data_IF_219926770058
#
_entry.id   IF_219926770058
#
_cell.length_a   1.000
_cell.length_b   1.000
_cell.length_c   1.000
_cell.angle_alpha   90.00
_cell.angle_beta   90.00
_cell.angle_gamma   90.00
#
_symmetry.space_group_name_H-M   'P 1'
#
loop_
_entity.id
_entity.type
_entity.pdbx_description
1 polymer ?
#
# COMPACT_ATOMS: atom_id res chain seq x y z
N UNK A 1 -11.82 27.61 27.11
CA UNK A 1 -10.23 26.74 25.92
C UNK A 1 -9.83 25.27 26.24
N UNK A 2 -10.36 24.34 26.56
CA UNK A 2 -9.75 23.14 26.84
C UNK A 2 -8.37 22.91 25.66
N UNK A 3 -7.27 22.83 26.36
CA UNK A 3 -6.01 22.23 25.83
C UNK A 3 -6.38 21.06 25.89
N UNK A 4 -6.47 20.42 24.54
CA UNK A 4 -6.63 18.66 24.47
C UNK A 4 -5.00 18.30 24.65
N UNK A 5 -4.74 17.55 25.98
CA UNK A 5 -3.63 16.93 26.01
C UNK A 5 -3.16 16.01 24.46
N UNK A 6 -2.62 16.33 23.82
CA UNK A 6 -2.28 15.35 22.58
C UNK A 6 -1.59 14.23 22.93
N UNK A 7 -1.54 13.22 23.38
CA UNK A 7 -1.54 12.11 24.33
C UNK A 7 -1.00 11.54 22.34
N UNK A 8 -0.18 10.87 23.08
CA UNK A 8 1.16 10.08 21.76
C UNK A 8 0.23 8.89 21.51
N UNK A 9 -0.74 8.69 20.43
CA UNK A 9 -1.45 7.41 20.52
C UNK A 9 -0.03 6.34 20.62
N UNK A 10 -0.33 5.07 21.54
CA UNK A 10 0.65 3.65 20.68
C UNK A 10 0.98 3.22 19.76
N UNK A 11 1.96 2.87 19.21
CA UNK A 11 2.46 1.40 17.96
C UNK A 11 0.78 1.32 17.97
N UNK A 12 0.44 0.51 19.18
CA UNK A 12 -0.62 -0.45 18.70
C UNK A 12 -1.98 0.26 18.51
N UNK A 13 -2.48 1.22 19.58
CA UNK A 13 -3.69 2.37 19.44
C UNK A 13 -3.43 3.33 17.47
N UNK A 14 -2.22 3.22 16.84
CA UNK A 14 -2.27 3.61 15.83
C UNK A 14 -2.69 2.90 14.80
N UNK A 15 -1.69 2.07 14.60
CA UNK A 15 -2.35 0.64 13.70
C UNK A 15 -3.71 0.13 14.36
N UNK A 16 -3.92 -0.12 15.02
CA UNK A 16 -5.71 -0.49 15.12
C UNK A 16 -6.60 0.72 14.74
N UNK A 17 -6.56 1.90 15.15
CA UNK A 17 -7.24 2.96 14.38
C UNK A 17 -7.50 2.98 13.06
N UNK A 18 -5.86 2.38 12.32
CA UNK A 18 -6.16 2.55 10.66
C UNK A 18 -6.93 0.52 10.12
N UNK A 19 -6.91 0.02 10.92
CA UNK A 19 -7.32 -1.05 10.88
C UNK A 19 -8.91 -1.32 10.97
N UNK A 20 -9.55 -0.83 11.46
CA UNK A 20 -10.70 -0.40 11.95
C UNK A 20 -11.40 0.35 11.13
N UNK A 21 -10.71 1.55 10.06
CA UNK A 21 -11.07 2.37 8.92
C UNK A 21 -10.67 0.96 7.63
N UNK A 22 -9.98 0.61 7.57
CA UNK A 22 -9.81 -0.61 6.39
C UNK A 22 -11.12 -1.66 6.03
N UNK A 23 -11.05 -2.53 7.84
CA UNK A 23 -11.71 -3.22 7.79
C UNK A 23 -13.97 -3.03 7.86
N UNK A 24 -14.00 -1.40 7.78
CA UNK A 24 -15.17 -1.45 7.64
C UNK A 24 -16.04 -1.07 9.27
N UNK A 25 -15.05 -1.14 10.02
CA UNK A 25 -15.40 -0.81 11.56
C UNK A 25 -15.78 0.69 12.10
N UNK A 26 -15.21 1.54 11.71
CA UNK A 26 -15.46 3.16 11.81
C UNK A 26 -16.83 3.72 10.70
N UNK A 27 -17.44 3.93 11.92
CA UNK A 27 -18.91 4.66 10.89
C UNK A 27 -18.51 5.34 9.71
N UNK A 28 -17.93 5.63 9.11
CA UNK A 28 -17.71 6.61 7.88
C UNK A 28 -16.98 5.32 6.94
N UNK A 29 -17.18 4.14 7.40
CA UNK A 29 -16.44 2.61 6.09
C UNK A 29 -17.65 1.81 6.44
N UNK A 30 -18.20 2.10 7.19
CA UNK A 30 -19.82 1.80 7.80
C UNK A 30 -20.74 1.89 6.89
N UNK A 31 -20.77 2.40 6.35
CA UNK A 31 -21.86 3.51 5.34
C UNK A 31 -20.96 2.77 4.10
N UNK A 32 -19.48 2.79 3.92
CA UNK A 32 -19.55 2.06 2.37
C UNK A 32 -20.05 0.80 2.16
N UNK A 33 -19.34 0.00 3.39
CA UNK A 33 -20.12 -1.39 2.78
C UNK A 33 -21.61 -1.40 3.10
N UNK A 34 -22.09 -0.66 3.74
CA UNK A 34 -23.81 -0.91 3.13
C UNK A 34 -24.56 -0.24 2.07
N UNK A 35 -23.83 0.67 1.01
CA UNK A 35 -23.71 1.01 -0.19
C UNK A 35 -23.10 0.08 -1.17
N UNK A 36 -21.86 -0.52 -1.07
CA UNK A 36 -21.95 -1.84 -1.46
C UNK A 36 -22.22 -2.85 -1.75
N UNK A 37 -22.95 -3.38 0.24
CA UNK A 37 -24.48 -4.09 -0.25
C UNK A 37 -25.16 -4.14 -0.64
N UNK A 38 -26.38 -2.93 -0.42
CA UNK A 38 -27.40 -2.40 -1.06
C UNK A 38 -27.62 -2.53 -2.45
N UNK A 39 -26.23 -2.24 -3.07
CA UNK A 39 -25.84 -2.41 -4.80
C UNK A 39 -25.28 -3.67 -4.97
N UNK A 40 -25.32 -5.01 -4.30
CA UNK A 40 -24.67 -6.15 -4.47
C UNK A 40 -23.37 -6.20 -5.45
N UNK A 41 -22.59 -5.47 -4.92
CA UNK A 41 -20.93 -5.11 -5.10
C UNK A 41 -19.99 -5.79 -3.81
N UNK A 42 -20.88 -5.40 -3.00
CA UNK A 42 -19.65 -5.98 -1.57
C UNK A 42 -19.52 -7.74 -1.73
N UNK A 43 -18.58 -8.06 -1.73
CA UNK A 43 -17.54 -9.45 -1.75
C UNK A 43 -18.44 -10.18 -3.01
N UNK A 44 -17.65 -10.57 -4.27
CA UNK A 44 -17.79 -11.38 -5.00
C UNK A 44 -16.88 -12.49 -5.47
N UNK A 45 -17.02 -13.41 -6.28
CA UNK A 45 -15.65 -14.46 -6.89
C UNK A 45 -14.79 -13.98 -7.72
N UNK A 46 -14.78 -12.68 -7.90
CA UNK A 46 -13.24 -12.20 -8.86
C UNK A 46 -12.67 -11.82 -7.39
N UNK A 47 -12.95 -11.55 -6.11
CA UNK A 47 -12.41 -10.83 -5.12
C UNK A 47 -11.11 -11.71 -4.70
N UNK A 48 -9.93 -11.40 -4.68
CA UNK A 48 -8.94 -12.01 -4.19
C UNK A 48 -8.81 -12.11 -2.83
N UNK A 49 -8.38 -13.28 -1.80
CA UNK A 49 -8.37 -13.90 -1.09
C UNK A 49 -6.68 -14.00 -0.80
N UNK A 50 -6.01 -12.65 0.19
CA UNK A 50 -4.77 -12.99 0.69
C UNK A 50 -4.35 -12.86 2.28
N UNK A 51 -3.00 -13.46 2.49
CA UNK A 51 -2.85 -13.33 3.79
C UNK A 51 -3.36 -12.05 4.94
N UNK A 52 -3.81 -11.72 6.20
CA UNK A 52 -3.60 -11.01 6.96
C UNK A 52 -2.54 -9.93 6.90
N UNK A 53 -1.13 -9.81 6.59
CA UNK A 53 -0.21 -9.35 6.71
C UNK A 53 -0.59 -8.23 5.35
N UNK A 54 -1.19 -8.60 4.05
CA UNK A 54 -1.95 -7.40 3.45
C UNK A 54 -2.60 -6.58 3.78
N UNK A 55 -2.72 -6.03 5.28
CA UNK A 55 -3.71 -5.06 6.00
C UNK A 55 -2.05 -4.28 5.89
N UNK A 56 -1.06 -5.08 6.88
CA UNK A 56 -0.25 -4.21 7.00
C UNK A 56 0.81 -3.22 5.86
N UNK A 57 0.36 -3.97 4.85
CA UNK A 57 0.93 -3.01 3.07
C UNK A 57 -0.59 -2.00 3.21
N UNK A 58 -1.91 -2.16 3.08
CA UNK A 58 -2.75 -1.15 2.95
C UNK A 58 -2.52 0.10 3.93
N UNK A 59 -2.51 -0.90 5.27
CA UNK A 59 -1.89 0.66 6.55
C UNK A 59 -0.75 1.46 6.15
N UNK A 60 0.24 0.94 5.74
CA UNK A 60 1.57 2.12 5.42
C UNK A 60 0.54 2.83 4.24
N UNK A 61 0.00 2.49 3.18
CA UNK A 61 -0.09 3.00 2.30
C UNK A 61 -1.67 4.46 2.77
N UNK A 62 -1.98 3.44 3.60
CA UNK A 62 -2.69 4.93 4.52
C UNK A 62 -2.30 5.96 5.10
N UNK A 63 -1.10 5.61 5.83
CA UNK A 63 -0.39 5.59 6.85
C UNK A 63 0.44 7.31 5.59
N UNK A 64 0.84 6.84 4.36
CA UNK A 64 1.46 7.58 3.46
C UNK A 64 0.25 8.86 2.73
N UNK A 65 -0.45 8.65 2.62
CA UNK A 65 -1.54 9.08 2.11
C UNK A 65 -2.17 10.59 2.79
N UNK A 66 -2.18 10.37 4.70
CA UNK A 66 -2.18 11.10 5.28
C UNK A 66 -1.61 12.43 5.39
N UNK A 67 0.23 11.89 5.30
CA UNK A 67 1.45 12.85 5.35
C UNK A 67 0.87 13.50 3.55
N UNK A 68 1.48 12.98 2.17
CA UNK A 68 1.34 13.36 1.50
C UNK A 68 0.53 14.26 1.13
N UNK A 69 -0.33 13.70 1.43
CA UNK A 69 -1.60 14.67 0.86
C UNK A 69 -1.99 15.78 1.68
N UNK A 70 -1.47 16.19 2.58
CA UNK A 70 -1.31 17.18 3.57
C UNK A 70 -0.36 18.30 3.68
N UNK A 71 0.65 17.61 2.95
CA UNK A 71 1.77 18.45 2.27
C UNK A 71 1.56 19.28 1.32
N UNK A 72 0.92 18.01 -0.06
CA UNK A 72 0.88 18.35 -1.41
C UNK A 72 -0.17 19.61 -1.63
N UNK A 73 -1.29 19.32 -0.96
CA UNK A 73 -2.11 20.05 -1.22
C UNK A 73 -1.90 21.75 -1.66
N UNK A 74 -0.85 21.88 -0.85
CA UNK A 74 0.21 24.01 -0.82
C UNK A 74 0.79 23.71 -2.31
N UNK A 75 0.78 23.00 -2.42
CA UNK A 75 1.96 22.93 -3.54
C UNK A 75 2.19 22.28 -5.04
N UNK A 76 0.90 21.53 -5.21
CA UNK A 76 0.58 21.04 -6.70
C UNK A 76 -0.93 21.32 -6.79
N UNK A 77 -1.32 21.00 -8.26
CA UNK A 77 -2.18 21.32 -8.99
C UNK A 77 -3.45 20.45 -8.46
N UNK A 78 -3.31 19.20 -8.95
CA UNK A 78 -3.52 18.16 -9.01
C UNK A 78 -3.52 17.14 -7.93
N UNK A 79 -3.88 16.02 -7.00
CA UNK A 79 -3.30 15.02 -6.24
C UNK A 79 -3.97 13.67 -6.83
N UNK A 80 -2.87 12.59 -7.51
CA UNK A 80 -2.98 12.09 -8.34
C UNK A 80 -2.74 10.51 -7.90
N UNK A 81 -3.94 9.47 -7.67
CA UNK A 81 -3.28 8.29 -7.02
C UNK A 81 -3.12 7.16 -8.79
N UNK A 82 -2.20 6.29 -8.89
CA UNK A 82 -1.82 5.46 -9.63
C UNK A 82 -1.64 4.09 -8.85
N UNK A 83 -2.57 3.09 -9.23
CA UNK A 83 -2.60 1.82 -8.70
C UNK A 83 -2.16 1.14 -9.75
N UNK A 84 -0.62 0.24 -9.85
CA UNK A 84 -0.36 -0.92 -10.94
C UNK A 84 -0.73 -1.66 -11.02
N UNK A 85 -1.89 -2.08 -10.18
CA UNK A 85 -2.06 -3.50 -9.53
C UNK A 85 -3.48 -3.58 -8.71
N UNK A 86 -4.01 -2.86 -9.82
CA UNK A 86 -6.02 -2.59 -8.72
C UNK A 86 -6.95 -3.70 -8.11
N UNK A 87 -6.58 -4.52 -8.78
CA UNK A 87 -7.72 -5.61 -8.40
C UNK A 87 -8.98 -5.06 -8.41
N UNK A 88 -9.86 -5.93 -7.84
CA UNK A 88 -11.28 -6.08 -8.12
C UNK A 88 -11.89 -4.67 -6.69
N UNK A 89 -10.63 -4.13 -6.14
CA UNK A 89 -11.20 -3.39 -5.06
C UNK A 89 -11.53 -3.74 -3.67
N UNK A 90 -11.83 -4.68 -3.30
CA UNK A 90 -11.96 -5.25 -2.46
C UNK A 90 -10.96 -6.87 -1.86
N UNK A 91 -10.16 -6.85 -0.64
CA UNK A 91 -9.26 -7.57 -0.53
C UNK A 91 -10.08 -8.68 0.46
N UNK A 92 -10.06 -9.99 0.28
CA UNK A 92 -10.66 -10.76 1.24
C UNK A 92 -9.14 -11.70 2.41
N UNK A 93 -10.06 -11.61 4.14
CA UNK A 93 -8.61 -11.66 4.40
C UNK A 93 -8.61 -13.48 4.67
N UNK A 94 -7.96 -14.42 4.13
CA UNK A 94 -7.17 -15.54 4.23
C UNK A 94 -8.01 -16.12 5.20
N UNK A 95 -8.69 -17.06 6.00
CA UNK A 95 -8.73 -17.98 6.89
C UNK A 95 -9.88 -17.21 7.78
N UNK A 96 -10.39 -16.30 7.49
CA UNK A 96 -11.43 -15.45 7.79
C UNK A 96 -12.87 -14.58 7.37
N UNK A 97 -13.35 -14.01 7.90
CA UNK A 97 -14.53 -13.59 7.42
C UNK A 97 -14.50 -12.08 7.26
N UNK A 98 -13.09 -11.58 7.44
CA UNK A 98 -12.62 -9.97 7.31
C UNK A 98 -12.48 -9.55 5.63
N UNK A 99 -13.38 -8.67 5.36
CA UNK A 99 -12.68 -7.68 4.10
C UNK A 99 -12.01 -6.53 4.65
N UNK A 100 -11.57 -6.42 3.67
CA UNK A 100 -10.59 -4.94 3.43
C UNK A 100 -10.94 -4.11 1.95
N UNK A 101 -10.68 -2.66 2.08
CA UNK A 101 -10.90 -1.71 1.25
C UNK A 101 -9.74 -2.17 0.84
N UNK A 102 -9.41 -2.54 -0.88
CA UNK A 102 -8.10 -2.61 -1.59
C UNK A 102 -7.52 -1.06 -1.58
N UNK A 103 -6.38 -0.90 -2.68
CA UNK A 103 -5.83 0.38 -2.64
C UNK A 103 -6.56 1.35 -3.48
N UNK A 104 -7.11 1.20 -4.69
CA UNK A 104 -7.90 1.93 -5.28
C UNK A 104 -8.83 2.56 -4.40
N UNK A 105 -9.77 1.65 -4.27
CA UNK A 105 -11.01 2.42 -3.45
C UNK A 105 -10.48 3.05 -1.97
N UNK A 106 -9.53 2.61 -0.99
CA UNK A 106 -8.63 3.25 -0.20
C UNK A 106 -8.56 4.88 -0.69
N UNK A 107 -8.16 5.10 -2.04
CA UNK A 107 -8.04 5.96 -2.90
C UNK A 107 -8.81 7.13 -2.78
N UNK A 108 -10.21 6.51 -3.78
CA UNK A 108 -11.39 7.08 -3.73
C UNK A 108 -11.85 7.69 -2.39
N UNK A 109 -12.23 7.01 -1.68
CA UNK A 109 -12.81 7.05 -0.12
C UNK A 109 -11.92 8.15 1.01
N UNK A 110 -10.49 7.76 0.81
CA UNK A 110 -9.60 8.63 1.99
C UNK A 110 -9.59 10.32 1.73
N UNK A 111 -9.60 10.61 3.31
CA UNK A 111 -9.90 11.87 3.52
C UNK A 111 -8.76 12.56 4.26
N UNK A 112 -7.65 13.38 3.84
CA UNK A 112 -6.53 13.74 4.77
C UNK A 112 -7.21 13.84 6.52
N UNK A 113 -6.45 13.77 6.97
CA UNK A 113 -6.54 14.47 8.59
C UNK A 113 -7.57 15.77 9.12
N UNK A 114 -6.66 16.88 8.51
CA UNK A 114 -7.31 17.73 8.28
C UNK A 114 -8.44 18.03 7.80
N UNK A 115 -8.92 16.81 6.71
CA UNK A 115 -10.10 17.29 6.13
C UNK A 115 -10.23 17.71 4.96
N UNK A 116 -8.90 18.79 4.08
CA UNK A 116 -9.01 19.79 3.46
C UNK A 116 -8.34 18.70 1.88
N UNK A 117 -7.89 17.60 1.85
CA UNK A 117 -7.22 17.14 0.53
C UNK A 117 -7.83 15.73 0.30
N UNK A 118 -8.16 15.57 -0.82
CA UNK A 118 -8.16 13.90 -1.49
C UNK A 118 -7.70 13.71 -2.61
N UNK A 119 -7.74 12.78 -3.37
CA UNK A 119 -7.19 12.89 -4.93
C UNK A 119 -7.97 13.15 -5.50
N UNK A 120 -7.88 14.08 -6.35
CA UNK A 120 -8.09 14.37 -7.14
C UNK A 120 -8.53 13.57 -8.71
N UNK A 121 -7.44 12.77 -9.14
CA UNK A 121 -8.21 11.46 -9.56
C UNK A 121 -7.50 9.95 -9.00
N UNK A 122 -7.53 9.09 -10.10
CA UNK A 122 -7.11 7.73 -9.52
C UNK A 122 -6.90 7.23 -10.56
N UNK A 123 -6.04 6.48 -11.09
CA UNK A 123 -6.12 6.07 -12.13
C UNK A 123 -5.43 4.15 -11.74
N UNK A 124 -6.14 3.13 -12.20
CA UNK A 124 -5.57 2.10 -11.57
C UNK A 124 -5.67 0.90 -13.11
N UNK A 125 -4.57 0.04 -12.95
CA UNK A 125 -4.64 -1.19 -13.99
C UNK A 125 -5.31 -2.69 -13.32
N UNK A 126 -5.93 -2.91 -14.09
CA UNK A 126 -5.91 -4.71 -13.78
C UNK A 126 -6.17 -5.50 -15.17
N UNK A 127 -5.26 -6.36 -14.81
CA UNK A 127 -5.05 -7.16 -16.05
C UNK A 127 -6.39 -8.18 -16.40
N UNK A 128 -7.33 -8.66 -15.32
CA UNK A 128 -8.18 -9.51 -15.24
C UNK A 128 -9.15 -8.82 -15.71
N UNK A 129 -10.35 -9.04 -16.75
CA UNK A 129 -11.34 -8.25 -17.06
C UNK A 129 -12.41 -8.11 -15.96
N UNK A 130 -12.63 -9.54 -15.18
CA UNK A 130 -14.04 -9.37 -14.43
C UNK A 130 -13.70 -8.53 -12.95
N UNK A 131 -12.11 -8.67 -12.63
CA UNK A 131 -11.82 -7.40 -11.71
C UNK A 131 -11.80 -6.57 -11.82
N UNK A 132 -11.17 -6.03 -13.10
CA UNK A 132 -11.33 -4.59 -13.86
C UNK A 132 -12.72 -4.17 -14.20
N UNK A 133 -13.75 -4.86 -14.27
CA UNK A 133 -15.16 -4.37 -14.23
C UNK A 133 -15.96 -4.38 -12.90
N UNK A 134 -15.10 -4.97 -11.58
CA UNK A 134 -15.54 -4.77 -10.89
C UNK A 134 -15.85 -3.88 -10.22
N UNK A 135 -13.72 -3.10 -9.97
CA UNK A 135 -13.38 -2.36 -9.72
C UNK A 135 -13.83 -0.86 -10.02
N UNK A 136 -14.26 -0.80 -11.50
CA UNK A 136 -15.34 -0.04 -12.17
C UNK A 136 -16.43 0.57 -11.24
N UNK A 137 -17.53 -0.42 -10.98
CA UNK A 137 -18.37 -0.51 -10.96
C UNK A 137 -18.61 -0.20 -9.46
N UNK A 138 -17.11 -0.41 -8.84
CA UNK A 138 -17.85 -0.34 -7.18
C UNK A 138 -16.98 0.93 -6.92
N UNK A 139 -15.95 1.64 -7.73
CA UNK A 139 -15.81 3.24 -8.08
C UNK A 139 -17.33 4.17 -8.62
N UNK A 140 -17.71 3.95 -9.66
CA UNK A 140 -18.80 4.44 -10.18
C UNK A 140 -19.71 4.84 -9.32
N UNK A 141 -20.00 3.48 -8.15
CA UNK A 141 -21.21 3.62 -7.14
C UNK A 141 -21.02 4.16 -5.86
N UNK A 142 -19.63 4.34 -5.43
CA UNK A 142 -19.30 4.91 -4.35
C UNK A 142 -18.59 6.95 -4.72
N UNK A 143 -18.41 6.47 -5.86
CA UNK A 143 -18.36 8.29 -6.14
C UNK A 143 -19.63 8.59 -5.99
N UNK A 144 -20.80 7.90 -7.10
CA UNK A 144 -22.32 8.41 -7.06
C UNK A 144 -22.81 8.79 -5.54
N UNK A 145 -22.56 7.81 -4.62
CA UNK A 145 -23.66 7.55 -3.26
C UNK A 145 -23.06 8.03 -2.34
N UNK A 146 -21.82 8.68 -2.08
CA UNK A 146 -20.83 9.95 -1.52
C UNK A 146 -20.62 10.91 -2.02
N UNK A 147 -20.91 10.95 -2.83
CA UNK A 147 -20.96 12.87 -3.71
C UNK A 147 -19.66 12.87 -3.69
N UNK A 148 -18.60 12.18 -4.11
CA UNK A 148 -17.05 12.14 -4.37
C UNK A 148 -16.49 12.96 -5.56
N UNK A 149 -16.28 14.05 -5.55
CA UNK A 149 -15.69 14.69 -6.39
C UNK A 149 -13.95 14.31 -6.78
N UNK A 150 -14.00 13.00 -7.21
CA UNK A 150 -12.52 12.85 -7.75
C UNK A 150 -13.06 11.56 -9.25
N UNK A 151 -12.20 12.19 -9.74
CA UNK A 151 -12.11 11.34 -10.88
C UNK A 151 -11.46 9.95 -11.12
N UNK A 152 -11.88 8.68 -12.03
CA UNK A 152 -11.12 7.90 -11.98
C UNK A 152 -11.14 7.01 -13.49
N UNK A 153 -10.03 6.50 -13.50
CA UNK A 153 -9.98 5.34 -15.03
C UNK A 153 -9.65 4.12 -14.06
N UNK A 154 -10.17 2.86 -15.13
CA UNK A 154 -9.77 2.00 -14.57
C UNK A 154 -9.23 1.24 -15.98
N UNK A 155 -8.32 0.67 -16.08
CA UNK A 155 -7.08 0.52 -17.18
C UNK A 155 -7.66 -1.50 -17.32
N UNK A 156 -8.46 -2.11 -18.52
CA UNK A 156 -8.03 -3.31 -18.51
C UNK A 156 -7.16 -3.57 -19.18
N UNK A 157 -5.69 -3.86 -18.58
CA UNK A 157 -4.42 -4.61 -19.71
C UNK A 157 -3.19 -4.80 -18.75
N UNK A 158 -1.88 -5.24 -19.40
CA UNK A 158 -0.30 -5.25 -18.50
C UNK A 158 -0.25 -3.52 -18.41
N UNK A 159 0.12 -3.46 -17.37
CA UNK A 159 1.07 -2.44 -16.82
C UNK A 159 2.26 -1.68 -17.75
N UNK A 160 2.94 -2.65 -18.29
CA UNK A 160 3.86 -2.47 -19.06
C UNK A 160 3.67 -1.80 -20.53
N UNK A 161 2.18 -2.26 -21.16
CA UNK A 161 1.58 -1.98 -21.93
C UNK A 161 0.87 -0.55 -22.31
N UNK A 162 0.46 -0.04 -20.93
CA UNK A 162 -0.22 1.35 -20.33
C UNK A 162 0.22 2.09 -19.78
N UNK A 163 1.72 1.70 -19.24
CA UNK A 163 2.62 3.26 -18.98
C UNK A 163 2.45 4.00 -19.42
N UNK A 164 2.25 4.33 -20.74
CA UNK A 164 2.04 5.76 -21.46
C UNK A 164 0.63 6.28 -21.52
N UNK A 165 -0.15 5.47 -21.44
CA UNK A 165 -1.54 5.56 -21.19
C UNK A 165 -1.97 6.63 -19.84
N UNK A 166 -1.44 6.37 -19.10
CA UNK A 166 -1.07 6.41 -17.42
C UNK A 166 -0.43 8.15 -17.36
N UNK A 167 1.05 7.50 -17.92
CA UNK A 167 1.56 8.99 -17.99
C UNK A 167 1.15 10.27 -19.01
N UNK A 168 0.38 10.03 -19.83
CA UNK A 168 -0.56 10.91 -20.63
C UNK A 168 -1.27 11.52 -20.04
N UNK A 169 -1.80 11.14 -18.78
CA UNK A 169 -2.80 11.79 -17.90
C UNK A 169 -2.39 12.46 -16.65
N UNK A 170 -1.16 12.82 -16.82
CA UNK A 170 -0.67 13.03 -15.77
C UNK A 170 -0.03 14.50 -16.21
N UNK A 171 -0.10 15.73 -15.54
CA UNK A 171 1.01 16.91 -16.15
C UNK A 171 1.87 17.53 -14.75
N UNK A 172 2.98 18.44 -15.64
CA UNK A 172 3.97 18.65 -14.79
C UNK A 172 3.77 19.04 -13.29
N UNK A 173 2.66 19.55 -13.10
CA UNK A 173 2.63 19.97 -12.04
C UNK A 173 1.48 19.33 -10.76
N UNK A 174 1.44 18.22 -11.32
CA UNK A 174 0.38 17.28 -10.38
C UNK A 174 1.31 16.60 -9.07
N UNK A 175 0.87 16.20 -8.37
CA UNK A 175 1.43 15.38 -7.41
C UNK A 175 0.94 14.13 -7.75
N UNK A 176 1.86 13.01 -7.27
CA UNK A 176 1.26 11.76 -7.49
C UNK A 176 1.84 10.55 -6.66
N UNK A 177 1.18 9.39 -5.81
CA UNK A 177 1.38 8.46 -5.28
C UNK A 177 1.22 7.22 -6.49
N UNK A 178 2.29 6.74 -6.70
CA UNK A 178 1.89 5.44 -7.88
C UNK A 178 2.69 4.00 -6.74
N UNK A 179 1.75 3.47 -6.55
CA UNK A 179 1.51 2.16 -5.49
C UNK A 179 1.86 0.81 -6.79
N UNK A 180 3.21 0.55 -6.84
CA UNK A 180 3.76 -0.92 -7.07
C UNK A 180 3.36 -2.15 -6.25
N UNK A 181 2.23 -2.62 -6.55
CA UNK A 181 1.72 -4.06 -6.22
C UNK A 181 2.28 -5.18 -6.90
N UNK A 182 3.34 -6.02 -6.97
CA UNK A 182 3.20 -7.20 -8.12
C UNK A 182 2.96 -8.07 -7.19
N UNK A 183 3.07 -9.19 -7.99
CA UNK A 183 3.28 -10.45 -7.00
C UNK A 183 4.30 -11.51 -6.74
N UNK A 184 4.91 -10.71 -7.78
CA UNK A 184 6.26 -11.20 -8.67
C UNK A 184 7.06 -10.30 -9.41
N UNK A 185 7.46 -10.28 -10.38
CA UNK A 185 8.32 -9.65 -11.09
C UNK A 185 7.16 -9.50 -12.75
N UNK A 186 6.21 -9.14 -12.58
CA UNK A 186 5.59 -8.77 -13.81
C UNK A 186 5.81 -7.39 -14.17
N UNK A 187 6.30 -6.27 -13.48
CA UNK A 187 6.27 -5.13 -14.15
C UNK A 187 8.11 -4.66 -14.45
N UNK A 188 8.29 -4.09 -15.68
CA UNK A 188 9.35 -4.06 -15.59
C UNK A 188 9.64 -2.52 -15.20
N UNK A 189 10.42 -2.40 -13.79
CA UNK A 189 10.61 -1.06 -12.84
C UNK A 189 11.31 -0.24 -13.85
N UNK A 190 12.21 -0.30 -14.96
CA UNK A 190 12.61 1.01 -16.37
C UNK A 190 11.39 1.18 -16.64
N UNK A 191 10.23 0.93 -17.09
CA UNK A 191 9.29 1.47 -17.90
C UNK A 191 8.54 2.43 -16.51
N UNK A 192 8.56 2.67 -15.19
CA UNK A 192 8.32 3.49 -14.48
C UNK A 192 8.95 5.36 -14.49
N UNK A 193 10.07 4.80 -15.19
CA UNK A 193 10.66 6.14 -15.60
C UNK A 193 9.96 7.08 -16.50
N UNK A 194 8.95 6.72 -17.33
CA UNK A 194 7.84 7.20 -18.30
C UNK A 194 7.11 7.88 -17.55
N UNK A 195 6.47 7.21 -16.68
CA UNK A 195 5.80 8.19 -15.54
C UNK A 195 6.01 9.19 -14.49
N UNK A 196 7.59 8.44 -14.50
CA UNK A 196 7.90 9.55 -13.33
C UNK A 196 8.69 11.15 -13.51
N UNK A 197 9.22 10.69 -15.20
CA UNK A 197 9.00 12.03 -15.79
C UNK A 197 8.17 12.97 -16.09
N UNK A 198 7.07 12.54 -15.62
CA UNK A 198 6.20 13.67 -16.09
C UNK A 198 5.48 14.57 -14.84
N UNK A 199 6.12 14.33 -14.05
CA UNK A 199 6.21 15.26 -12.88
C UNK A 199 7.11 14.47 -11.71
N UNK A 200 8.08 15.47 -11.31
CA UNK A 200 8.69 15.50 -10.38
C UNK A 200 8.06 15.23 -8.59
N UNK A 201 7.24 15.08 -8.66
CA UNK A 201 6.36 15.47 -7.41
C UNK A 201 5.57 13.81 -7.22
N UNK A 202 5.96 12.71 -8.08
CA UNK A 202 5.61 11.51 -7.92
C UNK A 202 6.42 10.49 -6.68
N UNK A 203 5.79 10.53 -5.78
CA UNK A 203 6.34 9.08 -5.05
C UNK A 203 5.78 8.00 -5.37
N UNK A 204 6.93 6.58 -4.99
CA UNK A 204 6.42 5.45 -5.59
C UNK A 204 6.58 4.59 -4.13
N UNK A 205 5.68 3.77 -3.86
CA UNK A 205 5.47 2.81 -2.79
C UNK A 205 5.96 1.67 -3.94
N UNK A 206 6.64 0.64 -3.70
CA UNK A 206 7.04 -0.30 -4.33
C UNK A 206 6.83 -1.91 -3.38
N UNK A 207 5.86 -2.68 -3.85
CA UNK A 207 5.91 -4.11 -3.12
C UNK A 207 6.99 -4.77 -3.48
N UNK A 208 8.38 -5.06 -2.85
CA UNK A 208 9.26 -5.88 -3.23
C UNK A 208 8.96 -7.32 -2.69
N UNK A 209 8.54 -8.25 -3.79
CA UNK A 209 8.34 -9.73 -3.27
C UNK A 209 9.32 -10.36 -2.77
N UNK A 210 9.40 -10.94 -2.51
CA UNK A 210 10.72 -12.24 -2.32
C UNK A 210 10.79 -12.95 -3.71
N UNK A 211 9.97 -13.51 -4.13
CA UNK A 211 10.27 -13.80 -5.59
C UNK A 211 11.15 -13.46 -6.64
N UNK A 212 12.06 -12.50 -6.18
CA UNK A 212 13.28 -11.58 -6.88
C UNK A 212 14.43 -12.32 -6.22
N UNK A 213 14.46 -12.58 -5.02
CA UNK A 213 15.63 -13.28 -4.35
C UNK A 213 15.61 -14.37 -4.61
N UNK A 214 14.37 -15.40 -5.28
CA UNK A 214 13.65 -16.91 -5.54
C UNK A 214 14.28 -17.38 -6.79
N UNK A 215 14.14 -16.06 -7.65
CA UNK A 215 14.75 -15.82 -8.92
C UNK A 215 16.49 -15.72 -9.33
N UNK A 216 16.92 -15.29 -8.35
CA UNK A 216 18.25 -14.75 -8.24
C UNK A 216 19.08 -16.21 -7.73
N UNK A 217 18.26 -17.13 -6.45
CA UNK A 217 19.34 -18.17 -6.39
C UNK A 217 18.63 -19.07 -7.96
N UNK A 218 17.94 -19.24 -8.19
CA UNK A 218 17.62 -20.36 -9.60
C UNK A 218 18.77 -19.46 -10.77
N UNK A 219 19.14 -17.78 -10.88
CA UNK A 219 19.74 -17.62 -12.22
C UNK A 219 21.40 -18.14 -11.43
N UNK A 220 21.33 -18.19 -9.89
CA UNK A 220 22.97 -18.32 -9.80
C UNK A 220 23.33 -19.78 -9.63
N UNK A 221 22.25 -20.82 -9.81
CA UNK A 221 22.30 -21.84 -10.64
C UNK A 221 22.20 -22.46 -11.76
N UNK A 222 22.43 -21.33 -13.19
CA UNK A 222 22.71 -21.64 -14.06
C UNK A 222 21.03 -21.92 -14.77
N UNK A 223 19.79 -21.03 -14.19
CA UNK A 223 18.85 -20.75 -15.38
C UNK A 223 18.78 -19.41 -15.94
N UNK A 224 18.95 -19.48 -17.14
CA UNK A 224 19.21 -18.39 -18.07
C UNK A 224 17.98 -17.50 -18.26
N UNK A 225 17.27 -18.32 -17.90
CA UNK A 225 15.83 -17.98 -17.87
C UNK A 225 15.01 -17.19 -17.05
N UNK A 226 15.65 -17.30 -15.86
CA UNK A 226 15.35 -16.55 -14.76
C UNK A 226 16.57 -15.71 -14.58
N UNK A 227 17.40 -15.66 -15.18
CA UNK A 227 18.57 -14.30 -15.27
C UNK A 227 17.86 -13.26 -16.39
N UNK A 228 17.36 -13.91 -17.53
CA UNK A 228 16.89 -12.70 -18.40
C UNK A 228 15.51 -11.98 -18.02
N UNK A 229 14.81 -12.99 -16.92
CA UNK A 229 13.21 -11.72 -16.05
C UNK A 229 13.93 -11.01 -15.36
N UNK A 230 14.70 -11.31 -14.66
CA UNK A 230 15.35 -10.44 -13.19
C UNK A 230 15.88 -9.56 -14.09
N UNK A 231 17.04 -9.33 -15.21
CA UNK A 231 17.41 -8.50 -16.34
C UNK A 231 15.79 -7.06 -16.98
N UNK A 232 15.13 -8.30 -17.43
CA UNK A 232 13.77 -7.14 -17.79
C UNK A 232 13.05 -6.12 -16.55
N UNK A 233 12.95 -7.18 -15.47
CA UNK A 233 12.17 -6.13 -14.00
C UNK A 233 13.19 -5.36 -13.43
N UNK A 234 14.57 -5.62 -13.38
CA UNK A 234 15.54 -4.60 -12.90
C UNK A 234 17.16 -4.53 -13.33
N UNK A 235 17.36 -3.88 -14.82
CA UNK A 235 18.26 -3.69 -15.48
C UNK A 235 19.54 -3.47 -15.19
N UNK A 236 19.63 -2.83 -14.20
CA UNK A 236 20.88 -2.36 -13.31
C UNK A 236 21.30 -3.59 -12.53
N UNK A 237 20.50 -4.92 -12.14
CA UNK A 237 21.47 -6.05 -11.81
C UNK A 237 22.20 -6.43 -12.62
N UNK A 238 22.18 -6.46 -14.37
CA UNK A 238 23.74 -6.62 -14.84
C UNK A 238 24.89 -5.94 -14.86
N UNK A 239 25.08 -5.41 -13.59
CA UNK A 239 25.89 -4.09 -13.10
C UNK A 239 26.34 -4.42 -11.70
N UNK A 240 24.74 -4.48 -10.99
CA UNK A 240 24.94 -5.02 -9.17
C UNK A 240 24.50 -6.08 -9.02
N UNK A 241 25.00 -7.05 -8.98
CA UNK A 241 24.37 -8.39 -8.53
C UNK A 241 23.86 -8.82 -7.09
N UNK A 242 23.30 -7.19 -6.76
CA UNK A 242 23.06 -7.37 -5.87
C UNK A 242 21.40 -6.71 -5.98
N UNK A 243 19.96 -6.74 -5.53
CA UNK A 243 18.90 -6.70 -6.07
C UNK A 243 18.36 -5.20 -5.48
N UNK A 244 18.47 -5.16 -3.92
CA UNK A 244 18.29 -4.08 -3.22
C UNK A 244 19.20 -2.88 -3.33
N UNK A 245 20.22 -2.96 -3.81
CA UNK A 245 21.26 -2.00 -4.37
C UNK A 245 20.99 -1.66 -5.71
N UNK A 246 20.97 -2.73 -6.89
CA UNK A 246 20.55 -2.92 -8.33
C UNK A 246 19.25 -1.58 -8.21
N UNK A 247 18.19 -2.08 -7.53
CA UNK A 247 16.57 -1.13 -7.09
C UNK A 247 16.92 0.61 -6.79
N UNK A 248 18.16 0.26 -5.81
CA UNK A 248 18.58 1.67 -5.36
C UNK A 248 19.13 2.60 -6.23
N UNK A 249 20.16 1.68 -7.08
CA UNK A 249 20.47 2.31 -8.20
C UNK A 249 19.54 3.09 -9.20
N UNK A 250 18.48 2.14 -9.20
CA UNK A 250 17.58 2.68 -10.49
C UNK A 250 16.77 3.32 -9.68
N UNK A 251 16.42 3.80 -8.70
CA UNK A 251 15.61 4.35 -8.26
C UNK A 251 16.20 6.21 -7.81
N UNK A 252 17.80 5.86 -7.96
CA UNK A 252 18.55 7.04 -7.70
C UNK A 252 18.60 7.75 -9.24
N UNK A 253 18.70 7.24 -9.83
CA UNK A 253 18.29 7.50 -11.38
C UNK A 253 17.29 8.13 -12.10
N UNK A 254 16.28 7.57 -11.32
CA UNK A 254 15.03 8.23 -11.31
C UNK A 254 14.63 9.92 -10.65
N UNK A 255 15.86 10.20 -10.07
CA UNK A 255 16.05 11.23 -8.69
C UNK A 255 14.79 10.67 -7.69
N UNK A 256 14.87 9.74 -7.26
CA UNK A 256 14.14 9.37 -5.72
C UNK A 256 15.25 8.64 -4.58
N UNK A 257 16.25 9.48 -4.37
CA UNK A 257 17.17 8.95 -3.56
C UNK A 257 16.35 8.57 -2.10
N UNK A 258 15.60 9.20 -1.32
CA UNK A 258 15.07 9.12 -0.03
C UNK A 258 14.19 8.04 -0.18
N UNK A 259 14.25 6.72 1.26
CA UNK A 259 13.93 5.81 1.30
C UNK A 259 13.08 5.93 2.24
N UNK A 260 12.05 4.73 2.84
CA UNK A 260 11.78 3.89 4.04
C UNK A 260 11.32 2.94 3.74
N UNK A 261 11.55 2.22 4.48
CA UNK A 261 10.90 0.71 3.96
C UNK A 261 10.92 0.05 5.25
N UNK A 262 9.77 -0.56 4.52
CA UNK A 262 9.33 -1.74 6.19
C UNK A 262 9.00 -3.36 6.14
N UNK A 263 9.96 -4.18 6.46
CA UNK A 263 9.76 -5.57 6.24
C UNK A 263 8.30 -6.13 6.80
N UNK A 264 7.13 -6.70 5.40
CA UNK A 264 6.22 -7.49 6.68
C UNK A 264 6.10 -9.03 6.20
N UNK A 265 5.45 -9.46 7.21
CA UNK A 265 6.01 -11.02 7.37
C UNK A 265 4.45 -11.34 7.73
N UNK A 266 4.30 -12.18 7.32
CA UNK A 266 3.10 -13.84 7.41
C UNK A 266 2.99 -13.92 8.42
N UNK A 267 1.73 -14.69 8.99
CA UNK A 267 1.33 -15.57 10.06
C UNK A 267 2.09 -16.35 11.15
N UNK A 268 3.09 -16.70 10.40
CA UNK A 268 4.37 -17.52 10.62
C UNK A 268 5.58 -17.06 10.74
N UNK A 269 5.28 -15.05 10.78
CA UNK A 269 6.78 -14.46 11.08
C UNK A 269 7.69 -14.82 9.40
N UNK A 270 7.13 -15.25 8.66
CA UNK A 270 8.23 -15.38 7.34
C UNK A 270 8.52 -14.10 6.74
N UNK A 271 9.30 -13.66 6.96
CA UNK A 271 9.49 -12.39 5.77
C UNK A 271 8.41 -13.31 4.57
N UNK A 272 7.85 -11.82 3.68
CA UNK A 272 7.29 -12.30 2.45
C UNK A 272 7.34 -10.94 1.32
N UNK A 273 7.68 -10.27 1.81
CA UNK A 273 7.95 -8.80 0.90
C UNK A 273 8.60 -7.19 1.34
N UNK A 274 8.96 -6.56 0.96
CA UNK A 274 9.59 -5.13 1.23
C UNK A 274 8.94 -4.23 0.70
N UNK A 275 8.12 -3.48 1.88
CA UNK A 275 7.54 -1.93 1.17
C UNK A 275 8.28 -1.15 1.33
N UNK A 276 8.90 -0.46 -0.08
CA UNK A 276 9.63 0.27 -0.41
C UNK A 276 8.85 2.06 -0.67
N UNK A 277 9.15 2.66 0.22
CA UNK A 277 8.73 4.42 -0.51
C UNK A 277 9.59 4.78 -1.04
N UNK A 278 9.48 5.66 -1.99
CA UNK A 278 10.75 6.47 -2.71
C UNK A 278 10.21 7.52 -3.06
N UNK A 279 10.91 8.88 -2.59
CA UNK A 279 9.97 9.68 -2.63
C UNK A 279 12.12 10.83 -3.14
N UNK A 280 11.46 12.07 -3.86
CA UNK A 280 12.47 13.03 -4.25
C UNK A 280 12.76 13.48 -2.75
N UNK A 281 14.23 14.06 -2.78
CA UNK A 281 14.93 14.91 -1.95
C UNK A 281 14.47 16.53 -2.46
N UNK A 282 13.57 17.26 -1.44
CA UNK A 282 13.48 18.50 -1.61
C UNK A 282 14.38 19.29 -1.00
N UNK A 283 13.98 20.80 -1.11
CA UNK A 283 15.52 21.87 -0.65
C UNK A 283 15.95 21.63 0.46
N UNK A 284 14.72 20.94 1.92
CA UNK A 284 14.62 20.87 2.69
C UNK A 284 15.57 19.42 3.31
N UNK A 285 15.72 18.42 2.51
CA UNK A 285 16.39 17.38 2.88
C UNK A 285 14.95 16.60 3.43
N UNK A 286 13.43 16.65 3.06
CA UNK A 286 12.27 15.58 2.89
C UNK A 286 11.83 15.59 4.51
N UNK A 287 11.67 16.82 5.65
CA UNK A 287 11.74 16.13 6.60
C UNK A 287 11.09 15.24 7.18
N UNK A 288 9.56 15.30 6.38
CA UNK A 288 8.48 14.89 6.32
C UNK A 288 8.23 13.49 5.97
N UNK A 289 9.52 12.84 6.17
CA UNK A 289 9.75 11.46 5.88
C UNK A 289 9.95 10.92 7.09
N UNK A 290 10.34 11.35 8.06
CA UNK A 290 10.49 10.65 9.36
C UNK A 290 9.57 9.63 9.88
N UNK A 291 8.58 10.89 10.04
CA UNK A 291 7.33 9.79 10.64
C UNK A 291 6.99 8.63 9.83
N UNK A 292 6.88 8.49 8.35
CA UNK A 292 7.12 7.22 8.01
C UNK A 292 8.05 6.16 7.78
N UNK A 293 9.37 6.73 8.14
CA UNK A 293 10.20 5.75 8.76
C UNK A 293 10.27 5.42 10.00
N UNK A 294 9.72 5.88 11.28
CA UNK A 294 9.34 5.93 12.28
C UNK A 294 8.41 4.80 12.02
N UNK A 295 7.45 4.79 11.03
CA UNK A 295 6.40 4.02 11.32
C UNK A 295 5.98 2.60 10.07
N UNK A 296 7.39 2.90 9.21
CA UNK A 296 7.93 1.39 9.07
C UNK A 296 8.78 0.33 9.83
N UNK A 297 9.32 1.48 10.86
CA UNK A 297 10.30 0.57 11.91
C UNK A 297 9.12 -0.21 12.89
N UNK A 298 8.26 0.32 13.12
CA UNK A 298 6.62 0.11 13.99
C UNK A 298 5.98 -1.31 13.32
N UNK A 299 5.70 -0.78 11.73
CA UNK A 299 5.01 -2.01 11.63
C UNK A 299 5.38 -3.36 11.30
N UNK A 300 7.45 -3.22 10.97
CA UNK A 300 7.93 -4.38 10.76
C UNK A 300 7.81 -5.17 11.82
N UNK A 301 7.55 -4.86 12.90
CA UNK A 301 7.16 -5.51 14.59
C UNK A 301 5.95 -6.22 14.45
N UNK A 302 4.94 -6.18 13.61
CA UNK A 302 3.47 -6.93 13.37
C UNK A 302 3.72 -7.71 12.37
N UNK A 303 3.04 -8.78 12.67
CA UNK A 303 3.15 -10.24 11.29
C UNK A 303 1.55 -10.01 10.84
N UNK A 304 1.47 -11.32 10.00
CA UNK A 304 -0.47 -11.52 9.87
C UNK A 304 -0.82 -12.03 10.98
N UNK A 305 -0.34 -12.74 12.62
CA UNK A 305 -1.12 -12.93 13.41
C UNK A 305 -1.44 -11.85 14.20
N UNK A 306 -0.62 -10.74 14.58
CA UNK A 306 -0.81 -9.59 15.39
C UNK A 306 -2.10 -9.17 14.83
N UNK A 307 -1.89 -8.99 13.20
CA UNK A 307 -3.02 -8.36 12.89
C UNK A 307 -4.31 -8.96 12.94
N UNK A 308 -4.50 -10.10 12.54
CA UNK A 308 -5.39 -11.36 13.30
C UNK A 308 -6.34 -11.06 14.60
N UNK A 309 -5.47 -11.01 15.81
CA UNK A 309 -5.62 -10.72 17.05
C UNK A 309 -6.13 -9.39 16.88
N UNK A 310 -5.76 -8.19 16.29
CA UNK A 310 -6.25 -6.71 16.20
C UNK A 310 -7.89 -7.11 16.02
N UNK A 311 -8.15 -7.49 14.64
CA UNK A 311 -9.40 -7.47 14.45
C UNK A 311 -10.26 -8.46 14.75
N UNK A 312 -9.70 -9.25 15.70
CA UNK A 312 -10.74 -10.39 16.27
C UNK A 312 -11.40 -9.25 17.40
N UNK A 313 -10.51 -8.31 18.27
CA UNK A 313 -10.52 -7.27 18.99
C UNK A 313 -11.55 -6.05 18.50
N UNK A 314 -11.14 -5.69 17.75
CA UNK A 314 -12.24 -4.55 16.57
C UNK A 314 -13.42 -5.38 16.65
N UNK A 315 -13.63 -6.49 16.17
CA UNK A 315 -15.12 -6.89 15.89
C UNK A 315 -15.60 -7.81 17.23
N UNK A 316 -14.93 -7.93 17.97
CA UNK A 316 -15.51 -8.25 19.64
C UNK A 316 -15.63 -10.31 19.18
N UNK A 317 -14.81 -10.30 18.49
CA UNK A 317 -14.69 -11.50 18.66
C UNK A 317 -14.39 -12.24 19.39
N UNK A 318 -13.89 -13.32 20.25
CA UNK A 318 -13.89 -13.85 21.84
C UNK A 318 -12.18 -14.11 21.37
N UNK A 319 -11.35 -13.63 21.40
CA UNK A 319 -10.40 -13.93 22.02
C UNK A 319 -10.28 -15.16 22.80
N UNK A 320 -9.56 -16.49 22.79
CA UNK A 320 -9.49 -17.61 23.22
C UNK A 320 -8.68 -17.17 24.62
N UNK A 321 -9.11 -17.71 25.80
CA UNK A 321 -8.21 -18.00 27.22
C UNK A 321 -6.70 -17.53 27.00
N UNK A 322 -6.63 -18.73 26.06
CA UNK A 322 -4.97 -18.18 25.99
C UNK A 322 -3.92 -17.30 25.11
N UNK A 323 -5.13 -17.25 24.58
CA UNK A 323 -4.32 -15.57 23.60
C UNK A 323 -4.09 -14.05 24.86
N UNK A 324 -5.17 -14.26 25.96
CA UNK A 324 -4.72 -13.41 26.84
C UNK A 324 -3.98 -14.02 27.67
N UNK A 325 -3.41 -14.83 28.12
CA UNK A 325 -2.36 -15.68 28.75
C UNK A 325 -0.99 -15.71 27.76
N UNK A 326 -0.69 -15.49 26.25
CA UNK A 326 0.40 -15.50 26.02
C UNK A 326 0.80 -13.82 25.97
N UNK A 327 -0.04 -12.57 25.85
CA UNK A 327 0.29 -11.59 26.22
C UNK A 327 0.59 -10.95 27.31
N UNK A 328 0.12 -11.77 28.31
CA UNK A 328 1.04 -11.65 29.90
C UNK A 328 2.55 -11.63 29.89
N UNK A 329 3.27 -12.64 29.26
CA UNK A 329 3.95 -13.45 28.75
C UNK A 329 5.17 -12.63 28.39
N UNK A 330 4.80 -12.25 26.88
CA UNK A 330 5.30 -11.02 26.45
C UNK A 330 6.03 -9.73 26.79
N UNK A 331 4.95 -9.12 27.93
CA UNK A 331 4.88 -7.85 28.41
C UNK A 331 6.13 -8.25 29.72
N UNK A 332 5.99 -9.14 30.29
CA UNK A 332 7.06 -9.94 31.20
C UNK A 332 8.21 -9.77 30.72
N UNK A 333 8.53 -10.39 29.53
CA UNK A 333 10.08 -10.80 29.13
C UNK A 333 10.55 -9.59 28.59
N UNK A 334 9.56 -8.71 28.19
CA UNK A 334 9.76 -6.99 27.71
C UNK A 334 10.93 -6.51 28.94
N UNK A 335 9.85 -6.48 30.06
CA UNK A 335 10.32 -5.95 30.96
C UNK A 335 11.80 -6.40 32.11
N UNK A 336 11.88 -7.73 31.68
CA UNK A 336 13.51 -8.46 32.28
C UNK A 336 14.43 -8.47 31.13
N UNK A 337 14.27 -7.35 30.22
CA UNK A 337 15.52 -7.12 29.40
C UNK A 337 15.73 -6.09 29.18
N UNK A 338 15.53 -5.31 30.48
CA UNK A 338 15.68 -4.22 30.71
C UNK A 338 16.15 -3.56 31.95
N UNK A 339 16.44 -4.54 32.60
CA UNK A 339 17.41 -5.18 33.90
C UNK A 339 18.16 -5.69 34.00
#
# INVERSE_FOLDING_TARGET
>A
MSQGSNIKKSPYEKLRTILEYLVFAKNCTKNIKNILEKNELFIKDEDVSYGPHTLLKLAYLYYYFDIALEIAKKHFDKLIFVDAFGGSGLVRIKNSDYVSLGSSLLALVFKSRSGKARFNKIISIEMESKRAYLLRRRLEVLKKELGIDTDFKVIRDDVNKKINDVANDINKRDYGILFVDPEGVEIQLQNLSIILSKSIGIDVILNQSEGVYRLLGRAQNGDDSALKKLVEYLPTLASIKDPDKARDLLFRLFGKPIEATAEIRDENNKPIYELVLRVRRTKSDTPWIRPMKEFSEMISKYNGRDVLNILDQIHNKRTTILDQINRKNTDITSFFKKY
#
